data_IF_557427332796
#
_entry.id   IF_557427332796
#
_cell.length_a   1.000
_cell.length_b   1.000
_cell.length_c   1.000
_cell.angle_alpha   90.00
_cell.angle_beta   90.00
_cell.angle_gamma   90.00
#
_symmetry.space_group_name_H-M   'P 1'
#
loop_
_entity.id
_entity.type
_entity.pdbx_description
1 polymer ?
#
# COMPACT_ATOMS: atom_id res chain seq x y z
N UNK A 1 -21.75 -6.38 25.43
CA UNK A 1 -20.75 -5.63 24.99
C UNK A 1 -20.07 -5.87 23.68
N UNK A 2 -20.36 -6.07 22.12
CA UNK A 2 -19.50 -6.26 20.93
C UNK A 2 -17.97 -5.56 21.09
N UNK A 3 -17.32 -6.87 21.05
CA UNK A 3 -15.94 -5.79 21.17
C UNK A 3 -15.79 -4.58 19.60
N UNK A 4 -15.60 -3.88 20.11
CA UNK A 4 -15.11 -2.78 19.07
C UNK A 4 -13.91 -3.44 18.54
N UNK A 5 -14.15 -3.91 17.12
CA UNK A 5 -12.89 -3.98 16.50
C UNK A 5 -12.25 -2.76 16.62
N UNK A 6 -10.94 -2.23 17.27
CA UNK A 6 -10.51 -0.77 17.09
C UNK A 6 -9.98 -0.35 15.42
N UNK A 7 -11.04 -0.70 14.87
CA UNK A 7 -10.53 0.41 13.57
C UNK A 7 -10.71 1.59 13.76
N UNK A 8 -9.69 2.56 13.82
CA UNK A 8 -9.26 3.72 13.61
C UNK A 8 -10.06 3.78 12.50
N UNK A 9 -11.22 4.69 12.30
CA UNK A 9 -11.81 5.19 10.75
C UNK A 9 -11.19 6.07 10.39
N UNK A 10 -10.80 5.71 8.64
CA UNK A 10 -10.04 6.33 7.91
C UNK A 10 -10.20 8.02 7.89
N UNK A 11 -11.83 8.16 8.17
CA UNK A 11 -12.33 9.81 8.25
C UNK A 11 -12.85 9.85 9.59
N UNK A 12 -12.69 10.70 10.21
CA UNK A 12 -13.58 11.30 11.53
C UNK A 12 -15.23 11.79 11.00
N UNK A 13 -16.11 11.24 12.03
CA UNK A 13 -17.31 11.88 12.21
C UNK A 13 -17.38 11.90 13.36
N UNK A 14 -18.32 13.15 13.64
CA UNK A 14 -18.69 13.44 15.37
C UNK A 14 -20.44 13.59 15.12
N UNK A 15 -20.76 13.41 15.91
CA UNK A 15 -22.55 13.34 16.17
C UNK A 15 -22.85 13.32 15.03
N UNK A 16 -22.64 12.11 13.88
CA UNK A 16 -23.35 11.57 12.51
C UNK A 16 -23.07 12.50 11.80
N UNK A 17 -22.09 13.38 11.56
CA UNK A 17 -21.87 14.80 10.80
C UNK A 17 -20.26 14.46 10.00
N UNK A 18 -20.16 14.43 9.30
CA UNK A 18 -18.71 13.16 8.38
C UNK A 18 -17.51 15.24 8.32
N UNK A 19 -17.08 14.79 8.99
CA UNK A 19 -15.62 15.83 8.99
C UNK A 19 -14.83 15.56 7.33
N UNK A 20 -15.78 16.73 6.35
CA UNK A 20 -14.62 16.09 4.97
C UNK A 20 -13.91 16.65 4.87
N UNK A 21 -12.64 17.34 5.89
CA UNK A 21 -11.60 17.74 5.67
C UNK A 21 -10.66 16.40 6.13
N UNK A 22 -11.03 16.03 7.35
CA UNK A 22 -10.51 14.51 7.37
C UNK A 22 -10.69 13.81 6.46
N UNK A 23 -11.91 13.57 5.45
CA UNK A 23 -11.96 12.61 3.79
C UNK A 23 -11.06 13.26 3.03
N UNK A 24 -10.78 14.70 2.99
CA UNK A 24 -9.97 15.34 2.04
C UNK A 24 -8.74 14.63 2.34
N UNK A 25 -8.12 14.31 3.78
CA UNK A 25 -6.80 14.44 4.10
C UNK A 25 -6.10 12.91 3.64
N UNK A 26 -7.58 11.71 4.14
CA UNK A 26 -7.35 10.47 3.89
C UNK A 26 -7.13 10.34 2.64
N UNK A 27 -7.87 11.21 1.50
CA UNK A 27 -7.52 10.18 0.25
C UNK A 27 -6.08 11.03 -0.41
N UNK A 28 -5.71 12.16 0.02
CA UNK A 28 -4.62 13.02 -0.03
C UNK A 28 -3.46 11.84 0.05
N UNK A 29 -3.57 11.29 1.80
CA UNK A 29 -2.84 10.51 2.15
C UNK A 29 -2.72 9.01 1.12
N UNK A 30 -3.54 8.50 1.58
CA UNK A 30 -3.70 7.15 1.24
C UNK A 30 -4.00 6.84 -0.14
N UNK A 31 -4.51 7.71 -1.16
CA UNK A 31 -4.49 7.83 -2.70
C UNK A 31 -3.17 8.13 -3.07
N UNK A 32 -3.05 9.19 -2.76
CA UNK A 32 -1.51 9.72 -3.55
C UNK A 32 -0.39 10.20 -2.79
N UNK A 33 -0.69 9.89 -1.85
CA UNK A 33 1.12 9.90 -1.38
C UNK A 33 1.48 8.96 -0.79
N UNK A 34 1.08 8.34 -0.15
CA UNK A 34 1.88 6.73 0.54
C UNK A 34 1.81 6.28 -0.68
N UNK A 35 0.93 5.69 -1.75
CA UNK A 35 1.44 5.23 -2.75
C UNK A 35 2.92 5.27 -3.50
N UNK A 36 3.07 6.44 -3.84
CA UNK A 36 3.87 6.85 -4.36
C UNK A 36 5.45 6.79 -3.73
N UNK A 37 5.29 7.54 -2.15
CA UNK A 37 6.70 6.72 -1.50
C UNK A 37 6.69 5.43 -1.24
N UNK A 38 5.74 4.31 -0.98
CA UNK A 38 6.28 3.25 -0.65
C UNK A 38 6.29 2.60 -2.27
N UNK A 39 6.02 2.70 -3.35
CA UNK A 39 6.62 2.05 -4.70
C UNK A 39 7.93 2.88 -4.94
N UNK A 40 8.14 3.72 -4.52
CA UNK A 40 9.36 4.36 -4.61
C UNK A 40 10.34 3.50 -3.50
N UNK A 41 10.10 3.37 -2.32
CA UNK A 41 11.02 2.66 -0.93
C UNK A 41 10.97 1.36 -1.47
N UNK A 42 10.14 0.49 -1.82
CA UNK A 42 9.88 -0.89 -2.05
C UNK A 42 10.37 -1.35 -3.02
N UNK A 43 9.79 -0.27 -4.54
CA UNK A 43 10.30 -1.22 -5.60
C UNK A 43 10.92 -0.69 -6.44
N UNK A 44 10.99 0.47 -6.24
CA UNK A 44 12.47 1.41 -7.19
C UNK A 44 13.64 1.14 -6.34
N UNK A 45 13.52 1.39 -5.28
CA UNK A 45 14.94 0.92 -4.02
C UNK A 45 14.75 -0.56 -3.56
N UNK A 46 14.06 -0.58 -2.76
CA UNK A 46 14.51 -2.02 -1.70
C UNK A 46 14.39 -3.16 -2.67
N UNK A 47 13.26 -3.45 -3.43
CA UNK A 47 13.51 -4.68 -4.87
C UNK A 47 14.60 -4.57 -5.90
N UNK A 48 14.94 -3.40 -6.36
CA UNK A 48 15.92 -3.44 -7.09
C UNK A 48 17.14 -3.89 -6.65
N UNK A 49 17.85 -3.59 -5.12
CA UNK A 49 18.84 -3.59 -4.51
C UNK A 49 18.95 -5.14 -4.32
N UNK A 50 17.90 -5.95 -3.91
CA UNK A 50 17.95 -7.18 -3.42
C UNK A 50 18.00 -8.12 -4.57
N UNK A 51 17.22 -8.09 -6.00
CA UNK A 51 17.03 -8.39 -7.16
C UNK A 51 18.42 -8.43 -7.05
N UNK A 52 19.28 -7.21 -7.83
CA UNK A 52 21.04 -7.37 -8.22
C UNK A 52 21.98 -8.11 -7.07
N UNK A 53 21.51 -8.24 -6.20
CA UNK A 53 22.18 -9.51 -5.24
C UNK A 53 21.78 -11.11 -5.11
N UNK A 54 20.34 -11.47 -4.55
CA UNK A 54 20.00 -12.26 -4.95
C UNK A 54 18.94 -13.05 -5.90
N UNK A 55 18.86 -12.35 -6.77
CA UNK A 55 17.89 -12.66 -7.80
C UNK A 55 16.50 -12.44 -7.74
N UNK A 56 15.47 -12.67 -8.72
CA UNK A 56 14.78 -12.16 -8.84
C UNK A 56 13.01 -12.94 -8.13
N UNK A 57 12.89 -14.03 -7.29
CA UNK A 57 12.52 -14.67 -6.67
C UNK A 57 12.73 -14.73 -5.15
N UNK A 58 14.10 -14.43 -4.66
CA UNK A 58 14.85 -13.58 -3.34
C UNK A 58 14.25 -12.39 -2.90
N UNK A 59 14.44 -11.66 -4.39
CA UNK A 59 13.94 -10.19 -4.30
C UNK A 59 12.63 -9.72 -4.19
N UNK A 60 11.46 -10.66 -4.73
CA UNK A 60 10.44 -10.46 -4.78
C UNK A 60 9.56 -10.67 -2.79
N UNK A 61 10.42 -11.98 -2.68
CA UNK A 61 9.96 -11.97 -1.31
C UNK A 61 9.98 -11.23 -0.21
N UNK A 62 11.52 -11.31 -0.43
CA UNK A 62 12.26 -9.92 0.96
C UNK A 62 11.15 -8.70 0.91
N UNK A 63 11.15 -8.21 -0.53
CA UNK A 63 10.53 -6.53 -0.48
C UNK A 63 9.06 -6.83 0.02
N UNK A 64 8.50 -7.75 -0.90
CA UNK A 64 7.38 -7.89 -0.24
C UNK A 64 7.18 -8.51 1.24
N UNK A 65 7.75 -8.72 1.60
CA UNK A 65 7.46 -9.47 3.50
C UNK A 65 7.93 -7.87 4.44
N UNK A 66 8.95 -7.63 4.15
CA UNK A 66 9.45 -5.98 4.52
C UNK A 66 8.09 -4.87 4.59
N UNK A 67 7.63 -4.89 3.55
CA UNK A 67 6.10 -4.43 2.86
C UNK A 67 5.29 -4.41 4.02
N UNK A 68 5.09 -6.04 3.59
CA UNK A 68 3.86 -6.31 4.69
C UNK A 68 3.96 -6.25 6.64
N UNK A 69 5.19 -6.38 6.85
CA UNK A 69 5.96 -6.37 8.33
C UNK A 69 5.42 -4.73 8.94
N UNK A 70 4.86 -3.99 8.14
CA UNK A 70 4.42 -2.41 8.47
C UNK A 70 3.49 -2.17 8.39
N UNK A 71 2.45 -3.32 7.77
CA UNK A 71 1.23 -3.16 8.01
C UNK A 71 -0.30 -3.77 8.77
N UNK A 72 -1.00 -3.29 9.13
CA UNK A 72 -1.94 -4.30 9.88
C UNK A 72 -2.66 -5.29 9.75
N UNK A 73 -2.39 -5.43 8.40
CA UNK A 73 -3.15 -6.91 7.62
C UNK A 73 -2.38 -7.17 6.93
N UNK A 74 -0.85 -8.12 7.45
CA UNK A 74 0.38 -8.44 7.34
C UNK A 74 -0.05 -9.44 5.55
N UNK A 75 -0.61 -10.32 6.09
CA UNK A 75 -1.03 -11.54 4.86
C UNK A 75 -1.22 -10.85 3.41
N UNK A 76 -2.82 -10.20 3.61
CA UNK A 76 -3.15 -8.98 2.41
C UNK A 76 -2.08 -8.64 1.71
N UNK A 77 -1.07 -7.57 2.47
CA UNK A 77 -0.02 -6.66 2.33
C UNK A 77 1.12 -7.61 1.67
N UNK A 78 1.23 -8.46 2.24
CA UNK A 78 1.95 -9.30 1.58
C UNK A 78 1.65 -9.89 0.30
N UNK A 79 0.26 -10.28 0.11
CA UNK A 79 0.11 -10.72 -1.57
C UNK A 79 -0.11 -9.41 -2.66
N UNK A 80 -0.61 -8.44 -1.72
CA UNK A 80 -0.56 -7.21 -2.89
C UNK A 80 1.24 -7.24 -3.34
N UNK A 81 2.01 -7.08 -2.21
CA UNK A 81 3.46 -7.19 -2.36
C UNK A 81 3.81 -7.64 -3.44
N UNK A 82 3.84 -8.98 -3.55
CA UNK A 82 4.06 -9.96 -4.31
C UNK A 82 3.73 -9.51 -5.71
N UNK A 83 2.18 -9.11 -5.64
CA UNK A 83 1.99 -8.40 -7.08
C UNK A 83 2.32 -7.14 -7.67
N UNK A 84 2.56 -6.59 -6.97
CA UNK A 84 3.04 -5.17 -7.39
C UNK A 84 4.95 -5.71 -7.70
N UNK A 85 4.99 -6.57 -6.94
CA UNK A 85 6.50 -6.59 -7.40
C UNK A 85 6.56 -7.43 -8.44
N UNK A 86 5.40 -8.11 -8.98
CA UNK A 86 5.38 -8.43 -10.32
C UNK A 86 5.16 -7.82 -11.39
N UNK A 87 4.45 -7.15 -11.26
CA UNK A 87 3.98 -5.76 -12.43
C UNK A 87 5.35 -4.75 -12.58
N UNK A 88 6.04 -4.46 -11.48
CA UNK A 88 7.15 -3.66 -11.34
C UNK A 88 8.04 -4.50 -12.37
N UNK A 89 8.60 -5.62 -11.89
CA UNK A 89 9.33 -6.44 -12.69
C UNK A 89 9.21 -6.57 -14.39
N UNK A 90 8.00 -6.74 -14.42
CA UNK A 90 7.31 -6.92 -16.26
C UNK A 90 7.34 -5.99 -16.83
N UNK A 91 6.58 -4.50 -16.07
CA UNK A 91 6.98 -3.35 -17.15
C UNK A 91 7.82 -2.69 -16.90
N UNK A 92 8.37 -2.52 -15.70
CA UNK A 92 9.76 -1.51 -15.10
C UNK A 92 9.13 -0.22 -15.13
N UNK A 93 8.32 -0.04 -15.13
CA UNK A 93 6.99 1.41 -14.64
C UNK A 93 6.81 1.66 -13.71
N UNK A 94 7.75 2.63 -12.58
CA UNK A 94 6.83 3.18 -11.64
C UNK A 94 5.57 3.63 -11.56
N UNK A 95 5.08 4.20 -12.45
CA UNK A 95 3.94 4.88 -12.58
C UNK A 95 3.14 3.94 -12.92
N UNK A 96 3.49 2.63 -13.38
CA UNK A 96 2.04 1.82 -13.42
C UNK A 96 2.03 1.35 -12.30
N UNK A 97 2.83 0.88 -11.67
CA UNK A 97 2.50 0.06 -9.71
C UNK A 97 1.78 1.74 -8.86
N UNK A 98 2.21 2.54 -9.25
CA UNK A 98 1.81 3.87 -8.49
C UNK A 98 0.18 3.95 -8.67
N UNK A 99 -0.14 4.12 -9.93
CA UNK A 99 -1.39 3.87 -10.73
C UNK A 99 -2.44 2.69 -9.92
N UNK A 100 -2.04 1.46 -9.81
CA UNK A 100 -2.85 0.44 -9.45
C UNK A 100 -2.73 0.23 -7.76
N UNK A 101 -1.95 0.83 -7.05
CA UNK A 101 -1.78 0.74 -5.44
C UNK A 101 -2.59 1.86 -5.16
N UNK A 102 -2.47 3.20 -5.92
CA UNK A 102 -3.41 4.14 -6.00
C UNK A 102 -4.70 4.04 -6.26
N UNK A 103 -5.03 3.26 -7.23
CA UNK A 103 -6.63 2.94 -7.52
C UNK A 103 -6.89 1.72 -6.31
N UNK A 104 -6.32 0.89 -6.47
CA UNK A 104 -6.40 -0.49 -5.36
C UNK A 104 -7.29 0.24 -3.81
N UNK A 105 -6.16 1.08 -3.17
CA UNK A 105 -6.58 2.32 -2.05
C UNK A 105 -7.48 3.00 -2.28
N UNK A 106 -8.00 3.49 -2.59
CA UNK A 106 -9.62 4.24 -3.27
C UNK A 106 -10.61 3.29 -3.36
N UNK A 107 -10.37 2.32 -3.88
CA UNK A 107 -11.57 0.93 -4.02
C UNK A 107 -11.68 0.77 -2.35
N UNK A 108 -10.47 0.41 -1.34
CA UNK A 108 -10.62 0.03 -0.42
C UNK A 108 -11.40 1.44 0.55
N UNK A 109 -10.79 2.66 0.30
CA UNK A 109 -11.44 3.51 0.81
C UNK A 109 -12.98 3.76 0.57
N UNK A 110 -13.92 3.32 -0.58
CA UNK A 110 -14.86 3.55 -0.83
C UNK A 110 -15.67 2.48 -0.91
N UNK A 111 -15.10 1.37 -0.15
CA UNK A 111 -16.11 0.33 0.04
C UNK A 111 -15.47 -0.57 1.22
#
# INVERSE_FOLDING_TARGET
QAQAYNFTPLFSAYDGVIDWLSVLSSVMDGVFISPVIEELLFRYLLFVIFRSVLGVTCAVLLSSLIFASIHQWALYAFMSGVFLCWVFERYRRLEVVIAIHAGHNLFILLY
#
